data_IF_570513831006
#
_entry.id   IF_570513831006
#
_cell.length_a   1.000
_cell.length_b   1.000
_cell.length_c   1.000
_cell.angle_alpha   90.00
_cell.angle_beta   90.00
_cell.angle_gamma   90.00
#
_symmetry.space_group_name_H-M   'P 1'
#
loop_
_entity.id
_entity.type
_entity.pdbx_description
1 polymer ?
#
# COMPACT_ATOMS: atom_id res chain seq x y z
N UNK A 1 -5.87 -7.77 17.38
CA UNK A 1 -7.04 -7.30 17.26
C UNK A 1 -6.67 -6.73 15.63
N UNK A 2 -7.36 -7.33 14.73
CA UNK A 2 -7.31 -6.67 13.52
C UNK A 2 -7.57 -5.64 12.95
N UNK A 3 -6.97 -4.96 12.15
CA UNK A 3 -7.00 -3.55 11.53
C UNK A 3 -7.37 -3.67 10.06
N UNK A 4 -8.22 -2.83 9.64
CA UNK A 4 -8.38 -3.18 8.06
C UNK A 4 -8.11 -1.54 7.41
N UNK A 5 -7.41 -1.76 6.26
CA UNK A 5 -7.21 -0.45 5.51
C UNK A 5 -7.61 -0.79 4.06
N UNK A 6 -8.73 0.41 3.69
CA UNK A 6 -9.49 0.55 2.52
C UNK A 6 -8.99 1.48 1.98
N UNK A 7 -8.58 1.30 1.00
CA UNK A 7 -7.48 2.06 -0.13
C UNK A 7 -9.12 1.96 -1.31
N UNK A 8 -9.06 3.36 -1.92
CA UNK A 8 -10.24 3.94 -3.20
C UNK A 8 -8.89 4.25 -3.95
N UNK A 9 -8.86 4.22 -5.20
CA UNK A 9 -7.91 5.06 -6.30
C UNK A 9 -9.00 5.56 -7.32
N UNK A 10 -8.29 6.97 -7.72
CA UNK A 10 -8.66 7.46 -9.01
C UNK A 10 -8.03 7.70 -9.40
N UNK A 11 -7.52 7.57 -10.91
CA UNK A 11 -6.28 8.01 -11.67
C UNK A 11 -6.91 8.09 -13.59
N UNK A 12 -6.15 9.21 -13.60
CA UNK A 12 -6.05 9.70 -15.09
C UNK A 12 -4.84 9.77 -15.99
N UNK A 13 -4.69 9.10 -16.92
CA UNK A 13 -3.67 8.66 -18.06
C UNK A 13 -3.48 7.67 -18.61
N UNK A 14 -2.47 7.46 -19.40
CA UNK A 14 -1.90 6.44 -19.99
C UNK A 14 -0.90 5.75 -19.23
N UNK A 15 0.50 6.11 -18.84
CA UNK A 15 1.84 5.46 -18.36
C UNK A 15 1.88 6.41 -17.46
N UNK A 16 1.77 7.35 -17.61
CA UNK A 16 1.82 8.56 -16.85
C UNK A 16 0.62 9.33 -16.41
N UNK A 17 -0.05 9.95 -15.60
CA UNK A 17 -0.89 10.53 -15.55
C UNK A 17 -1.08 11.46 -14.04
N UNK A 18 -2.34 11.49 -13.51
CA UNK A 18 -2.58 12.33 -11.95
C UNK A 18 -3.73 11.53 -11.30
N UNK A 19 -3.60 11.67 -10.17
CA UNK A 19 -4.58 10.86 -9.21
C UNK A 19 -4.63 10.94 -7.36
N UNK A 20 -5.81 10.25 -7.03
CA UNK A 20 -5.78 10.77 -5.96
C UNK A 20 -5.68 8.98 -5.32
N UNK A 21 -5.24 8.92 -4.01
CA UNK A 21 -5.69 7.33 -3.67
C UNK A 21 -6.41 8.08 -2.19
N UNK A 22 -7.67 7.81 -1.48
CA UNK A 22 -8.27 7.95 -0.56
C UNK A 22 -8.54 6.85 0.21
N UNK A 23 -8.28 6.50 1.92
CA UNK A 23 -7.52 5.53 2.91
C UNK A 23 -8.36 5.87 3.95
N UNK A 24 -9.23 4.65 4.37
CA UNK A 24 -9.49 4.88 5.53
C UNK A 24 -9.68 3.78 6.36
N UNK A 25 -9.11 3.56 7.61
CA UNK A 25 -8.31 2.70 8.33
C UNK A 25 -9.40 2.37 9.42
N UNK A 26 -10.06 1.34 9.70
CA UNK A 26 -10.93 0.70 10.44
C UNK A 26 -10.88 -0.22 11.42
N UNK A 27 -11.47 -0.62 12.29
CA UNK A 27 -11.57 -1.70 12.94
C UNK A 27 -12.63 -1.80 13.56
N UNK A 28 -13.03 -2.81 14.34
CA UNK A 28 -14.67 -3.36 14.76
C UNK A 28 -14.52 -3.90 16.29
N UNK A 29 -15.30 -2.99 17.33
CA UNK A 29 -14.47 -3.78 18.41
C UNK A 29 -16.07 -3.33 19.27
N UNK A 30 -16.53 -4.26 19.89
CA UNK A 30 -17.68 -4.69 20.58
C UNK A 30 -19.26 -4.63 19.52
N UNK A 31 -18.89 -4.73 18.14
CA UNK A 31 -20.07 -5.19 17.37
C UNK A 31 -20.03 -3.67 16.33
N UNK A 32 -19.10 -2.70 16.42
CA UNK A 32 -19.22 -1.38 16.31
C UNK A 32 -17.90 -1.00 15.68
N UNK A 33 -17.98 -0.28 14.20
CA UNK A 33 -17.17 0.13 13.43
C UNK A 33 -16.59 1.28 13.80
N UNK A 34 -14.89 1.38 14.05
CA UNK A 34 -14.15 2.75 14.35
C UNK A 34 -13.57 2.57 12.99
N UNK A 35 -13.74 4.08 12.84
CA UNK A 35 -13.26 4.49 11.53
C UNK A 35 -12.15 6.02 12.09
N UNK A 36 -11.16 6.03 11.03
CA UNK A 36 -10.34 7.02 10.66
C UNK A 36 -9.83 7.28 9.52
N UNK A 37 -9.83 8.58 9.19
CA UNK A 37 -9.64 9.22 8.17
C UNK A 37 -11.30 9.63 7.12
N UNK A 38 -11.35 9.62 5.98
CA UNK A 38 -10.51 9.71 5.18
C UNK A 38 -8.85 10.15 4.92
N UNK A 39 -8.21 9.39 4.64
CA UNK A 39 -6.61 10.04 4.06
C UNK A 39 -6.86 10.06 3.00
N UNK A 40 -5.94 11.37 2.19
CA UNK A 40 -5.39 11.33 0.99
C UNK A 40 -3.92 11.53 0.82
N UNK A 41 -3.58 10.59 -0.79
CA UNK A 41 -2.62 10.74 -1.29
C UNK A 41 -2.22 11.55 -2.84
N UNK A 42 -2.25 12.20 -3.25
CA UNK A 42 -2.37 12.79 -4.63
C UNK A 42 -0.70 12.96 -5.32
N UNK A 43 -0.86 12.15 -6.79
CA UNK A 43 0.06 12.40 -7.52
C UNK A 43 -0.41 12.64 -8.91
N UNK A 44 0.90 13.95 -9.38
CA UNK A 44 0.66 14.36 -10.72
C UNK A 44 1.89 13.75 -11.78
N UNK A 45 1.44 13.49 -12.74
CA UNK A 45 2.78 13.10 -13.39
C UNK A 45 3.21 12.08 -13.22
N UNK A 46 2.33 10.99 -12.79
CA UNK A 46 3.41 9.96 -11.99
C UNK A 46 2.52 8.41 -13.03
N UNK A 47 2.66 7.38 -12.44
CA UNK A 47 2.25 6.06 -12.59
C UNK A 47 1.17 6.04 -11.49
N UNK A 48 0.43 4.90 -12.09
CA UNK A 48 -0.74 4.22 -11.19
C UNK A 48 -0.06 3.62 -10.46
N UNK A 49 0.78 2.67 -10.88
CA UNK A 49 1.76 2.05 -9.17
C UNK A 49 2.06 2.37 -8.70
N UNK A 50 2.75 3.92 -8.70
CA UNK A 50 3.42 4.61 -7.48
C UNK A 50 2.32 5.19 -6.65
N UNK A 51 1.27 5.47 -7.55
CA UNK A 51 0.50 6.67 -6.67
C UNK A 51 -0.67 5.24 -5.45
N UNK A 52 -0.47 3.50 -6.33
CA UNK A 52 -1.01 2.50 -5.56
C UNK A 52 0.07 2.14 -4.44
N UNK A 53 1.50 2.04 -4.21
CA UNK A 53 2.36 1.84 -3.70
C UNK A 53 2.41 3.00 -2.55
N UNK A 54 2.78 4.48 -2.72
CA UNK A 54 2.48 5.64 -2.01
C UNK A 54 0.88 5.10 -0.93
N UNK A 55 -0.36 5.08 -1.22
CA UNK A 55 -1.27 5.02 -0.60
C UNK A 55 -0.99 3.97 0.22
N UNK A 56 -0.64 3.03 0.38
CA UNK A 56 -0.07 1.81 1.54
C UNK A 56 0.51 2.59 2.40
N UNK A 57 1.68 2.70 2.17
CA UNK A 57 2.68 3.44 2.63
C UNK A 57 2.16 4.57 4.19
N UNK A 58 1.06 5.13 2.96
CA UNK A 58 0.71 6.61 3.40
C UNK A 58 -0.15 5.78 4.85
N UNK A 59 -0.95 4.64 4.64
CA UNK A 59 -1.44 3.94 5.65
C UNK A 59 -1.02 3.83 6.64
N UNK A 60 0.21 3.19 6.32
CA UNK A 60 0.68 2.92 7.35
C UNK A 60 1.77 3.32 8.32
N UNK A 61 1.77 4.93 7.93
CA UNK A 61 2.30 5.48 9.06
C UNK A 61 1.14 5.65 10.20
N UNK A 62 0.35 5.36 10.21
CA UNK A 62 -0.93 5.55 10.99
C UNK A 62 -0.68 4.62 12.29
N UNK A 63 0.04 3.43 12.38
CA UNK A 63 0.28 2.41 12.78
C UNK A 63 1.32 2.42 13.77
N UNK A 64 0.81 3.06 14.88
CA UNK A 64 2.42 3.34 15.63
C UNK A 64 3.05 2.06 16.71
N UNK A 65 1.87 1.09 17.10
CA UNK A 65 2.02 0.29 17.44
C UNK A 65 2.63 -0.90 16.81
N UNK A 66 3.42 -1.82 17.24
CA UNK A 66 4.52 -2.80 16.18
C UNK A 66 3.37 -4.20 16.70
N UNK A 67 3.41 -4.91 15.68
CA UNK A 67 2.91 -6.44 15.66
C UNK A 67 1.73 -6.40 15.61
N UNK A 68 0.66 -5.44 14.92
CA UNK A 68 -0.74 -5.00 14.59
C UNK A 68 -0.50 -6.13 13.26
N UNK A 69 -2.21 -7.15 13.19
CA UNK A 69 -2.76 -7.58 11.95
C UNK A 69 -3.29 -6.65 11.02
N UNK A 70 -2.81 -6.23 10.23
CA UNK A 70 -2.77 -5.41 8.87
C UNK A 70 -3.38 -5.63 8.06
N UNK A 71 -5.00 -5.75 7.56
CA UNK A 71 -5.56 -5.81 6.50
C UNK A 71 -5.66 -4.77 5.40
N UNK A 72 -4.83 -4.60 4.50
CA UNK A 72 -5.24 -3.79 3.45
C UNK A 72 -5.78 -3.99 2.39
N UNK A 73 -7.33 -3.43 1.86
CA UNK A 73 -8.46 -4.02 0.94
C UNK A 73 -8.12 -2.98 -0.29
N UNK A 74 -7.82 -3.25 -1.50
CA UNK A 74 -7.73 -2.29 -2.76
C UNK A 74 -7.54 -3.35 -4.33
N UNK A 75 -8.07 -2.17 -5.00
CA UNK A 75 -8.36 -2.71 -6.06
C UNK A 75 -7.29 -2.80 -6.48
N UNK A 76 -5.96 -2.14 -7.11
CA UNK A 76 -4.65 -2.17 -7.64
C UNK A 76 -3.96 -3.32 -7.31
N UNK A 77 -3.68 -3.91 -8.09
CA UNK A 77 -2.91 -5.65 -7.80
C UNK A 77 -1.40 -5.19 -8.00
N UNK A 78 -0.65 -4.11 -7.96
CA UNK A 78 0.66 -3.78 -8.03
C UNK A 78 1.67 -4.05 -6.76
N UNK A 79 1.01 -3.54 -5.78
CA UNK A 79 1.31 -3.85 -4.35
C UNK A 79 1.63 -5.40 -3.99
N UNK A 80 -0.05 -5.99 -4.25
CA UNK A 80 0.09 -7.68 -3.79
C UNK A 80 0.79 -8.38 -4.93
N UNK A 81 1.41 -8.08 -6.08
CA UNK A 81 1.67 -8.95 -6.96
C UNK A 81 3.44 -9.19 -6.94
N UNK A 82 3.76 -7.57 -6.11
CA UNK A 82 5.30 -7.82 -6.14
C UNK A 82 5.67 -8.09 -4.43
N UNK A 83 5.07 -8.33 -3.35
CA UNK A 83 5.17 -8.41 -2.56
C UNK A 83 6.48 -9.41 -2.30
N UNK A 84 5.93 -10.51 -3.04
CA UNK A 84 7.01 -11.83 -2.79
C UNK A 84 8.09 -11.81 -3.40
N UNK A 85 8.47 -10.67 -3.80
CA UNK A 85 10.34 -9.94 -4.33
C UNK A 85 10.90 -9.24 -3.37
N UNK A 86 9.73 -8.67 -2.47
CA UNK A 86 10.55 -7.64 -1.32
C UNK A 86 11.41 -8.22 -0.73
N UNK A 87 11.51 -9.05 -0.33
CA UNK A 87 12.91 -10.09 0.54
C UNK A 87 13.97 -10.03 -0.11
N UNK A 88 13.86 -10.66 -1.67
CA UNK A 88 14.89 -10.48 -2.69
C UNK A 88 15.94 -8.90 -3.04
N UNK A 89 14.94 -8.24 -3.21
CA UNK A 89 15.28 -6.74 -3.60
C UNK A 89 15.67 -6.04 -2.37
N UNK A 90 15.45 -6.44 -1.05
CA UNK A 90 16.36 -6.40 -0.07
C UNK A 90 17.50 -6.63 0.39
N UNK A 91 17.68 -7.99 0.09
CA UNK A 91 19.36 -8.40 0.08
C UNK A 91 19.98 -8.04 -0.93
N UNK A 92 19.31 -7.20 -2.44
CA UNK A 92 20.31 -7.19 -3.60
C UNK A 92 19.96 -5.46 -3.26
N UNK A 93 20.02 -4.88 -2.46
CA UNK A 93 20.13 -3.48 -2.77
C UNK A 93 18.84 -2.90 -3.15
N UNK A 94 17.72 -3.20 -4.04
CA UNK A 94 17.12 -3.19 -5.07
C UNK A 94 17.54 -3.03 -6.34
N UNK A 95 18.44 -3.94 -6.80
CA UNK A 95 19.57 -3.32 -7.87
C UNK A 95 18.76 -4.93 -8.64
N UNK A 96 18.44 -4.89 -9.82
CA UNK A 96 18.22 -5.86 -11.43
C UNK A 96 19.47 -6.30 -10.98
N UNK A 97 19.35 -7.57 -11.96
CA UNK A 97 20.08 -8.23 -12.92
C UNK A 97 20.68 -7.48 -14.01
N UNK A 98 21.72 -6.91 -14.70
CA UNK A 98 22.22 -5.51 -15.26
C UNK A 98 22.44 -4.45 -14.71
N UNK A 99 22.26 -4.36 -13.06
CA UNK A 99 22.26 -3.18 -12.36
C UNK A 99 21.23 -1.99 -12.42
N UNK A 100 20.06 -2.16 -12.98
CA UNK A 100 19.05 -1.40 -12.90
C UNK A 100 18.17 -1.50 -11.51
N UNK A 101 17.99 -0.37 -11.12
CA UNK A 101 17.16 -0.26 -9.88
C UNK A 101 15.72 -0.61 -9.74
N UNK A 102 15.24 -1.20 -8.93
CA UNK A 102 13.62 -1.44 -8.98
C UNK A 102 13.17 -0.55 -8.97
N UNK A 103 11.96 -0.54 -9.95
CA UNK A 103 11.15 0.52 -9.96
C UNK A 103 10.54 1.11 -8.07
N UNK A 104 10.09 2.11 -8.30
CA UNK A 104 9.49 2.70 -7.07
C UNK A 104 10.38 1.74 -5.57
N UNK A 105 11.72 1.55 -5.89
CA UNK A 105 12.36 1.20 -4.80
C UNK A 105 12.51 2.40 -3.51
N UNK A 106 12.51 3.12 -3.47
CA UNK A 106 12.30 4.24 -2.14
C UNK A 106 10.56 4.01 -1.45
N UNK A 107 9.71 3.53 -2.26
CA UNK A 107 8.61 3.36 -1.25
C UNK A 107 8.52 1.56 -1.22
N UNK A 108 9.64 0.86 -1.67
CA UNK A 108 9.31 -0.43 -1.57
C UNK A 108 10.46 -0.55 0.05
N UNK A 109 11.45 -0.15 0.01
CA UNK A 109 11.94 0.32 1.14
C UNK A 109 11.33 0.39 2.32
N UNK A 110 10.54 1.26 2.46
CA UNK A 110 9.52 1.80 3.18
C UNK A 110 8.72 0.78 3.80
N UNK A 111 8.07 0.07 2.55
CA UNK A 111 7.30 -0.93 3.30
C UNK A 111 7.77 -1.97 3.50
N UNK A 112 9.07 -2.34 3.73
CA UNK A 112 9.66 -3.73 4.15
C UNK A 112 10.28 -3.12 4.93
N UNK A 113 10.45 -2.10 5.68
CA UNK A 113 10.47 -1.60 6.85
C UNK A 113 9.27 -1.71 8.03
N UNK A 114 7.84 -1.24 7.58
CA UNK A 114 6.66 -1.72 7.94
C UNK A 114 6.23 -3.19 8.31
N UNK A 115 6.94 -4.00 7.17
CA UNK A 115 6.56 -5.15 7.22
C UNK A 115 7.36 -6.20 8.53
N UNK A 116 8.59 -5.07 9.21
CA UNK A 116 8.89 -6.03 10.03
C UNK A 116 8.37 -5.84 11.59
N UNK A 117 7.86 -4.64 11.42
CA UNK A 117 7.07 -4.11 12.82
C UNK A 117 5.48 -4.86 12.64
N UNK A 118 5.28 -4.79 11.32
CA UNK A 118 3.48 -5.21 11.57
C UNK A 118 3.37 -6.39 10.36
N UNK A 119 2.33 -7.33 10.92
CA UNK A 119 2.10 -8.49 9.78
C UNK A 119 1.07 -7.70 8.89
N UNK A 120 1.20 -7.48 7.85
CA UNK A 120 0.43 -6.63 6.74
C UNK A 120 0.32 -8.04 5.57
N UNK A 121 -0.75 -8.14 5.27
CA UNK A 121 -1.92 -9.12 4.22
C UNK A 121 -2.56 -7.77 3.32
N UNK A 122 -2.17 -7.93 1.72
CA UNK A 122 -2.78 -7.25 1.19
C UNK A 122 -3.81 -7.91 0.48
N UNK A 123 -5.08 -7.83 0.22
CA UNK A 123 -6.21 -8.25 -0.49
C UNK A 123 -7.22 -7.15 -1.59
N UNK A 124 -7.03 -8.37 -2.81
CA UNK A 124 -7.36 -7.37 -4.01
C UNK A 124 -9.11 -7.69 -3.90
N UNK A 125 -9.46 -6.43 -3.64
CA UNK A 125 -10.56 -6.24 -3.61
C UNK A 125 -11.64 -6.07 -5.26
N UNK A 126 -12.60 -6.65 -5.91
CA UNK A 126 -13.81 -6.19 -6.78
C UNK A 126 -14.07 -5.03 -6.60
N UNK A 127 -14.95 -4.35 -7.70
CA UNK A 127 -15.54 -3.01 -7.78
C UNK A 127 -16.95 -3.58 -6.69
N UNK A 128 -17.43 -5.16 -7.22
CA UNK A 128 -18.84 -5.32 -6.60
C UNK A 128 -18.44 -5.47 -4.97
N UNK A 129 -17.13 -5.23 -4.40
CA UNK A 129 -17.03 -5.43 -2.76
C UNK A 129 -16.57 -4.16 -2.35
N UNK A 130 -17.25 -3.14 -3.17
CA UNK A 130 -16.02 -1.79 -2.69
C UNK A 130 -17.84 -1.08 -2.10
#
# INVERSE_FOLDING_TARGET
MTCYVDITTVFRGGQRGSGTASIIIWTEKDGERHEAGPFYVTVVDETRNRLAILAVNEALKHFIKPKQDIIIRMRETYVRANLQYLDGWHEKDYQKKGGQTVANADEWRKLWMHRHSQKITVEIVSDAAV
#
